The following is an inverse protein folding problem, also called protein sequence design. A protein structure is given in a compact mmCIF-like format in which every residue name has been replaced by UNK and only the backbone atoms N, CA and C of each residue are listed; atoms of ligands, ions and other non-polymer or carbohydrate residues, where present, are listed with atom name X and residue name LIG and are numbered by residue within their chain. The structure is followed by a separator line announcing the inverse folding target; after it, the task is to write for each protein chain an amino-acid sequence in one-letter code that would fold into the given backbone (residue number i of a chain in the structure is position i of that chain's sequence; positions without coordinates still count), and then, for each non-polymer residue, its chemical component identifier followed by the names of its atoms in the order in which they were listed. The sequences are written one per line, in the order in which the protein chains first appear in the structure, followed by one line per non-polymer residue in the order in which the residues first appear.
data_IF_215364645657
#
_entry.id   IF_215364645657
#
_cell.length_a   1.000
_cell.length_b   1.000
_cell.length_c   1.000
_cell.angle_alpha   90.00
_cell.angle_beta   90.00
_cell.angle_gamma   90.00
#
_symmetry.space_group_name_H-M   'P 1'
#
loop_
_entity.id
_entity.type
_entity.pdbx_description
1 polymer ?
#
# COMPACT_ATOMS: atom_id res chain seq x y z
N UNK A 1 12.09 31.01 13.66
CA UNK A 1 11.22 30.23 12.94
C UNK A 1 11.72 28.72 12.71
N UNK A 2 11.38 28.12 13.79
CA UNK A 2 12.12 26.68 13.31
C UNK A 2 12.09 25.86 12.56
N UNK A 3 12.41 26.19 11.31
CA UNK A 3 12.29 24.89 10.20
C UNK A 3 12.63 23.69 10.00
N UNK A 4 13.86 23.40 11.30
CA UNK A 4 14.10 22.17 11.46
C UNK A 4 13.14 21.11 11.65
N UNK A 5 12.45 21.46 12.91
CA UNK A 5 11.18 20.76 13.32
C UNK A 5 10.31 20.21 12.09
N UNK A 6 9.67 21.27 11.41
CA UNK A 6 8.45 21.07 10.32
C UNK A 6 9.33 20.15 9.13
N UNK A 7 10.51 20.53 8.57
CA UNK A 7 11.34 19.35 7.87
C UNK A 7 11.36 18.02 8.11
N UNK A 8 11.81 17.66 9.26
CA UNK A 8 11.86 16.46 10.08
C UNK A 8 10.42 15.89 10.34
N UNK A 9 9.22 16.88 10.29
CA UNK A 9 7.84 16.20 10.61
C UNK A 9 7.10 15.81 9.06
N UNK A 10 7.54 16.53 8.11
CA UNK A 10 7.41 16.00 6.79
C UNK A 10 8.50 14.94 6.02
N UNK A 11 9.67 14.78 6.81
CA UNK A 11 10.13 14.01 6.08
C UNK A 11 9.64 12.47 6.70
N UNK A 12 9.35 12.68 7.59
CA UNK A 12 8.71 11.09 8.52
C UNK A 12 7.40 10.67 7.73
N UNK A 13 6.73 12.09 7.72
CA UNK A 13 5.20 11.75 7.18
C UNK A 13 5.38 11.16 5.85
N UNK A 14 6.24 11.72 4.91
CA UNK A 14 6.50 11.26 3.40
C UNK A 14 7.07 9.69 3.25
N UNK A 15 8.13 9.74 4.54
CA UNK A 15 9.15 8.21 4.59
C UNK A 15 7.47 7.17 4.77
N UNK A 16 7.03 7.35 5.95
CA UNK A 16 5.87 6.69 6.03
C UNK A 16 5.04 6.34 5.17
N UNK A 17 4.52 7.66 4.93
CA UNK A 17 3.61 7.31 3.62
C UNK A 17 4.06 6.43 2.39
N UNK A 18 5.23 6.47 1.75
CA UNK A 18 5.85 5.76 1.40
C UNK A 18 5.50 4.00 1.40
N UNK A 19 6.84 4.41 2.87
CA UNK A 19 6.85 2.46 3.08
C UNK A 19 5.64 2.04 3.96
N UNK A 20 4.31 2.83 3.88
CA UNK A 20 3.05 2.02 3.95
C UNK A 20 2.40 1.75 2.06
N UNK A 21 2.67 2.31 1.35
CA UNK A 21 2.47 2.20 -0.04
C UNK A 21 3.04 0.73 -0.40
N UNK A 22 4.66 0.97 -0.60
CA UNK A 22 5.12 -0.14 -0.58
C UNK A 22 4.72 -1.47 0.01
N UNK A 23 4.64 -1.26 1.03
CA UNK A 23 4.31 -2.65 2.20
C UNK A 23 3.04 -2.77 1.59
N UNK A 24 2.04 -2.16 1.67
CA UNK A 24 0.69 -2.47 1.23
C UNK A 24 0.31 -3.12 -0.70
N UNK A 25 1.45 -2.60 -1.39
CA UNK A 25 1.36 -3.26 -3.19
C UNK A 25 2.40 -3.69 -3.31
N UNK A 26 2.92 -3.80 -2.95
CA UNK A 26 4.64 -5.06 -3.20
C UNK A 26 5.08 -6.01 -2.22
N UNK A 27 4.25 -5.87 -0.86
CA UNK A 27 4.55 -6.78 0.17
C UNK A 27 3.20 -7.82 0.50
N UNK A 28 1.70 -7.46 0.54
CA UNK A 28 0.77 -8.07 -0.05
C UNK A 28 0.30 -7.58 -1.14
N UNK A 29 0.90 -8.33 -2.67
CA UNK A 29 0.35 -9.07 -3.33
C UNK A 29 -0.53 -9.87 -3.05
N UNK A 30 -1.90 -10.06 -2.47
CA UNK A 30 -2.88 -10.94 -2.55
C UNK A 30 -2.47 -11.63 -3.45
N UNK A 31 -1.93 -12.88 -3.70
CA UNK A 31 -1.59 -13.77 -4.50
C UNK A 31 -3.21 -13.92 -5.35
N UNK A 32 -2.95 -13.55 -6.90
CA UNK A 32 -4.76 -13.48 -6.99
C UNK A 32 -4.92 -14.68 -7.07
N UNK A 33 -5.68 -15.03 -6.58
CA UNK A 33 -6.49 -16.70 -6.40
C UNK A 33 -7.38 -16.29 -7.28
N UNK A 34 -6.98 -16.47 -8.72
CA UNK A 34 -7.71 -16.93 -10.05
C UNK A 34 -8.35 -17.78 -9.68
N UNK A 35 -9.90 -17.60 -9.42
CA UNK A 35 -10.28 -18.70 -9.03
C UNK A 35 -12.36 -18.43 -9.50
N UNK A 36 -12.10 -18.74 -10.99
CA UNK A 36 -11.34 -19.82 -11.50
C UNK A 36 -10.68 -21.39 -11.20
N UNK A 37 -11.44 -21.81 -10.12
CA UNK A 37 -10.88 -22.86 -9.29
C UNK A 37 -12.67 -23.72 -9.45
N UNK A 38 -12.36 -23.77 -10.35
CA UNK A 38 -14.23 -24.33 -10.59
C UNK A 38 -15.62 -23.83 -10.17
N UNK A 39 -16.58 -23.40 -11.14
CA UNK A 39 -17.35 -22.89 -10.68
C UNK A 39 -18.21 -21.40 -10.38
N UNK A 40 -19.11 -20.97 -10.88
CA UNK A 40 -19.46 -19.61 -10.46
C UNK A 40 -18.69 -18.28 -11.21
N UNK A 41 -19.01 -18.62 -12.72
CA UNK A 41 -18.01 -17.21 -13.13
C UNK A 41 -19.72 -16.24 -13.44
N UNK A 42 -19.84 -15.47 -12.24
CA UNK A 42 -20.96 -14.99 -11.93
C UNK A 42 -21.25 -14.16 -12.93
N UNK A 43 -22.17 -14.61 -14.60
CA UNK A 43 -22.67 -14.28 -15.20
C UNK A 43 -24.23 -14.77 -15.13
N UNK A 44 -25.32 -14.46 -14.64
CA UNK A 44 -26.57 -14.70 -14.23
C UNK A 44 -27.49 -13.58 -14.93
#
# INVERSE_FOLDING_TARGET
MNSTLQTIFVIITVSFAVLFLVKKFLWNPKKKKNSCDNDDCGCH
#
